data_IF_269757501146
#
_entry.id   IF_269757501146
#
_cell.length_a   1.000
_cell.length_b   1.000
_cell.length_c   1.000
_cell.angle_alpha   90.00
_cell.angle_beta   90.00
_cell.angle_gamma   90.00
#
_symmetry.space_group_name_H-M   'P 1'
#
loop_
_entity.id
_entity.type
_entity.pdbx_description
1 polymer ?
#
# COMPACT_ATOMS: atom_id res chain seq x y z
N UNK A 1 5.38 -16.28 6.60
CA UNK A 1 5.09 -14.91 6.37
C UNK A 1 3.74 -14.99 6.55
N UNK A 2 2.80 -15.74 5.61
CA UNK A 2 1.33 -15.56 5.30
C UNK A 2 0.64 -15.51 6.75
N UNK A 3 1.13 -16.71 7.72
CA UNK A 3 0.57 -16.74 8.74
C UNK A 3 0.85 -15.15 9.61
N UNK A 4 1.72 -14.61 10.14
CA UNK A 4 1.54 -13.71 10.55
C UNK A 4 0.97 -12.61 9.98
N UNK A 5 0.65 -12.18 8.64
CA UNK A 5 0.08 -11.19 7.55
C UNK A 5 -1.39 -11.81 8.19
N UNK A 6 -2.21 -13.06 8.03
CA UNK A 6 -3.13 -13.39 8.78
C UNK A 6 -3.66 -12.87 9.65
N UNK A 7 -2.68 -12.65 11.05
CA UNK A 7 -2.52 -12.31 12.21
C UNK A 7 -3.07 -10.93 12.38
N UNK A 8 -2.15 -9.96 11.50
CA UNK A 8 -2.24 -8.72 11.27
C UNK A 8 -3.75 -8.04 10.52
N UNK A 9 -3.69 -8.36 9.87
CA UNK A 9 -5.05 -8.37 8.87
C UNK A 9 -6.56 -8.72 9.59
N UNK A 10 -6.25 -9.63 10.07
CA UNK A 10 -7.45 -10.03 11.10
C UNK A 10 -8.29 -9.23 11.54
N UNK A 11 -7.85 -8.37 12.20
CA UNK A 11 -7.99 -7.12 13.02
C UNK A 11 -8.84 -6.21 12.67
N UNK A 12 -8.35 -6.14 10.83
CA UNK A 12 -8.56 -5.06 10.38
C UNK A 12 -9.67 -5.24 9.09
N UNK A 13 -9.52 -6.53 8.52
CA UNK A 13 -10.16 -7.22 7.61
C UNK A 13 -11.60 -8.51 8.05
N UNK A 14 -12.81 -8.20 7.51
CA UNK A 14 -13.40 -9.44 7.05
C UNK A 14 -12.72 -10.99 7.36
N UNK A 15 -13.07 -11.39 8.29
CA UNK A 15 -12.64 -12.48 8.59
C UNK A 15 -12.36 -13.55 7.51
N UNK A 16 -13.66 -13.79 6.80
CA UNK A 16 -14.70 -14.74 5.53
C UNK A 16 -13.61 -14.32 4.26
N UNK A 17 -13.16 -13.40 3.87
CA UNK A 17 -12.37 -13.09 2.96
C UNK A 17 -11.15 -13.02 3.01
N UNK A 18 -10.55 -13.39 4.70
CA UNK A 18 -9.22 -13.21 5.02
C UNK A 18 -8.50 -14.47 4.78
N UNK A 19 -9.54 -15.30 5.11
CA UNK A 19 -8.94 -16.65 5.42
C UNK A 19 -9.08 -17.00 3.15
N UNK A 20 -9.90 -16.87 2.57
CA UNK A 20 -9.70 -16.82 0.73
C UNK A 20 -8.48 -16.15 0.62
N UNK A 21 -8.27 -15.15 1.07
CA UNK A 21 -7.01 -14.68 0.65
C UNK A 21 -5.78 -15.10 1.13
N UNK A 22 -5.78 -15.87 2.56
CA UNK A 22 -4.61 -16.49 3.08
C UNK A 22 -4.68 -18.25 2.35
N UNK A 23 -5.62 -18.95 1.90
CA UNK A 23 -5.62 -20.14 1.04
C UNK A 23 -5.12 -19.96 -0.19
N UNK A 24 -5.50 -18.32 -1.11
CA UNK A 24 -4.90 -18.32 -2.32
C UNK A 24 -3.29 -17.26 -2.24
N UNK A 25 -2.34 -17.48 -0.75
CA UNK A 25 -1.58 -17.15 -0.68
C UNK A 25 -1.39 -15.07 -1.24
N UNK A 26 -2.50 -14.64 -0.97
CA UNK A 26 -2.18 -13.63 -1.85
C UNK A 26 -2.13 -12.13 -0.69
N UNK A 27 -1.68 -12.73 0.51
CA UNK A 27 -0.86 -11.42 1.47
C UNK A 27 -0.19 -10.89 1.38
N UNK A 28 1.33 -11.73 1.08
CA UNK A 28 2.23 -11.49 1.14
C UNK A 28 2.61 -10.67 -0.09
N UNK A 29 2.53 -11.38 -1.49
CA UNK A 29 2.78 -10.36 -2.39
C UNK A 29 1.77 -9.23 -2.69
N UNK A 30 0.53 -8.86 -1.75
CA UNK A 30 -0.49 -7.32 -1.37
C UNK A 30 0.68 -6.88 -0.75
N UNK A 31 1.04 -6.96 0.27
CA UNK A 31 2.04 -6.42 1.36
C UNK A 31 3.40 -6.07 0.49
N UNK A 32 4.21 -6.59 -0.08
CA UNK A 32 5.30 -6.66 -0.89
C UNK A 32 4.97 -5.63 -2.21
N UNK A 33 3.70 -5.94 -2.68
CA UNK A 33 3.41 -4.74 -3.69
C UNK A 33 3.16 -3.30 -3.02
N UNK A 34 2.86 -2.88 -1.93
CA UNK A 34 2.71 -2.03 -1.01
C UNK A 34 3.68 -1.30 -0.46
N UNK A 35 4.90 -1.89 -0.20
CA UNK A 35 6.19 -1.58 0.24
C UNK A 35 6.76 -1.19 -1.00
N UNK A 36 6.66 -1.78 -2.10
CA UNK A 36 7.83 -1.28 -3.63
C UNK A 36 6.58 0.08 -4.38
N UNK A 37 5.69 0.44 -4.11
CA UNK A 37 4.98 1.54 -4.24
C UNK A 37 5.20 1.98 -3.53
N UNK A 38 5.07 2.10 -2.57
CA UNK A 38 5.21 3.32 -1.12
C UNK A 38 7.36 3.67 -1.61
N UNK A 39 8.10 2.98 -1.54
CA UNK A 39 9.38 3.27 -1.97
C UNK A 39 9.46 3.59 -3.04
N UNK A 40 8.75 3.21 -4.33
CA UNK A 40 9.12 3.61 -5.80
C UNK A 40 8.62 5.13 -5.54
N UNK A 41 7.28 5.53 -5.30
CA UNK A 41 6.70 6.60 -5.09
C UNK A 41 7.58 8.10 -4.01
N UNK A 42 7.87 7.17 -3.21
CA UNK A 42 9.16 8.36 -2.29
C UNK A 42 10.33 8.61 -2.70
N UNK A 43 11.13 7.48 -3.57
CA UNK A 43 12.41 8.17 -4.03
C UNK A 43 11.32 8.78 -5.26
N UNK A 44 10.89 9.09 -6.28
CA UNK A 44 9.96 9.63 -7.20
C UNK A 44 9.94 11.22 -6.49
N UNK A 45 9.62 11.33 -5.33
CA UNK A 45 9.44 12.84 -4.85
C UNK A 45 10.50 13.31 -3.95
N UNK A 46 11.80 12.24 -3.12
CA UNK A 46 12.77 13.03 -2.54
C UNK A 46 14.08 12.82 -3.37
N UNK A 47 14.05 12.02 -4.57
CA UNK A 47 15.56 11.40 -5.23
C UNK A 47 15.32 12.45 -6.89
N UNK A 48 14.17 12.66 -7.49
CA UNK A 48 13.94 12.56 -8.66
C UNK A 48 14.17 13.86 -9.25
N UNK A 49 15.08 14.33 -10.71
CA UNK A 49 15.12 15.62 -10.79
C UNK A 49 13.80 16.89 -10.87
N UNK A 50 12.87 16.53 -10.75
CA UNK A 50 11.90 17.14 -11.27
C UNK A 50 11.19 18.00 -10.21
N UNK A 51 12.37 17.80 -9.03
CA UNK A 51 12.18 18.67 -7.52
C UNK A 51 13.08 19.71 -7.58
N UNK A 52 13.04 20.68 -9.15
CA UNK A 52 13.51 21.72 -8.91
C UNK A 52 12.18 22.71 -8.32
N UNK A 53 12.86 23.12 -7.32
CA UNK A 53 12.33 24.69 -6.53
C UNK A 53 11.26 24.37 -5.13
N UNK A 54 10.25 23.39 -5.17
CA UNK A 54 9.30 23.77 -3.79
C UNK A 54 8.54 21.66 -3.45
N UNK A 55 8.73 21.04 -4.30
CA UNK A 55 8.11 19.79 -3.59
C UNK A 55 8.45 19.55 -2.39
N UNK A 56 9.24 20.25 -1.50
CA UNK A 56 9.05 19.97 0.22
C UNK A 56 7.45 20.18 0.92
N UNK A 57 6.94 21.01 -0.05
CA UNK A 57 5.65 21.56 0.50
C UNK A 57 4.66 20.53 1.09
N UNK A 58 4.26 20.61 2.25
CA UNK A 58 3.34 19.46 3.20
C UNK A 58 1.80 19.16 1.76
N UNK A 59 1.40 19.84 1.14
CA UNK A 59 0.61 19.43 0.28
C UNK A 59 1.17 18.67 -1.03
N UNK A 60 2.04 18.41 -1.73
CA UNK A 60 2.84 18.01 -2.54
C UNK A 60 3.14 16.21 -1.51
N UNK A 61 3.52 16.28 -0.52
CA UNK A 61 3.76 15.54 0.06
C UNK A 61 2.61 14.52 0.36
N UNK A 62 1.68 15.45 0.62
CA UNK A 62 0.14 14.43 0.74
C UNK A 62 -0.63 14.01 -0.60
N UNK A 63 -0.23 14.92 -1.32
CA UNK A 63 -0.67 14.23 -3.34
C UNK A 63 0.37 13.25 -3.60
N UNK A 64 1.50 13.05 -3.20
CA UNK A 64 2.23 11.25 -3.30
C UNK A 64 1.63 10.76 -2.23
N UNK A 65 1.52 10.75 -1.16
CA UNK A 65 0.94 9.56 -0.48
C UNK A 65 -0.73 9.47 -1.36
N UNK A 66 -1.51 10.38 -1.09
CA UNK A 66 -2.62 9.93 -1.97
C UNK A 66 -2.61 8.80 -3.35
N UNK A 67 -1.52 9.64 -4.08
CA UNK A 67 -1.20 8.58 -5.33
C UNK A 67 -0.60 7.03 -4.53
N UNK A 68 0.65 6.77 -4.03
CA UNK A 68 0.65 5.98 -3.25
C UNK A 68 -0.66 4.85 -2.89
N UNK A 69 -1.10 5.31 -2.20
CA UNK A 69 -2.31 4.94 -1.29
C UNK A 69 -4.02 4.23 -2.43
N UNK A 70 -4.10 5.63 -3.59
CA UNK A 70 -4.87 5.01 -4.44
C UNK A 70 -4.69 4.28 -5.69
N UNK A 71 -3.08 3.99 -6.02
CA UNK A 71 -2.31 3.06 -6.49
C UNK A 71 -2.61 1.73 -5.98
N UNK A 72 -2.34 1.68 -5.05
CA UNK A 72 -2.65 0.13 -4.02
C UNK A 72 -4.06 -0.18 -4.02
N UNK A 73 -5.14 0.64 -3.92
CA UNK A 73 -6.27 0.79 -3.70
C UNK A 73 -6.86 0.41 -5.08
N UNK A 74 -6.37 0.58 -6.51
CA UNK A 74 -6.87 0.35 -7.53
C UNK A 74 -6.61 -1.13 -7.74
N UNK A 75 -4.72 -1.56 -7.57
CA UNK A 75 -4.42 -2.98 -8.23
C UNK A 75 -5.15 -4.12 -7.08
N UNK A 76 -5.36 -3.74 -5.84
CA UNK A 76 -6.13 -4.77 -4.77
C UNK A 76 -7.14 -5.29 -5.20
N UNK A 77 -8.22 -3.87 -5.56
CA UNK A 77 -9.46 -4.12 -5.87
C UNK A 77 -9.43 -4.65 -6.99
N UNK A 78 -8.56 -4.50 -7.95
CA UNK A 78 -8.49 -5.43 -9.67
C UNK A 78 -7.98 -6.74 -9.34
N UNK A 79 -7.40 -7.01 -8.68
CA UNK A 79 -6.92 -8.16 -8.59
C UNK A 79 -7.72 -8.96 -7.48
N UNK A 80 -8.64 -8.61 -6.65
CA UNK A 80 -9.84 -9.20 -5.97
C UNK A 80 -10.75 -9.46 -7.17
N UNK A 81 -10.93 -8.67 -7.88
CA UNK A 81 -12.04 -8.91 -9.13
C UNK A 81 -11.48 -9.46 -10.17
N UNK A 82 -10.17 -9.70 -10.49
CA UNK A 82 -9.34 -10.76 -11.38
C UNK A 82 -9.40 -12.09 -11.01
N UNK A 83 -9.66 -12.36 -9.67
CA UNK A 83 -9.54 -13.39 -8.89
C UNK A 83 -10.67 -13.93 -8.45
N UNK A 84 -11.79 -13.46 -8.77
CA UNK A 84 -13.34 -13.20 -8.49
C UNK A 84 -13.87 -13.92 -9.69
N UNK A 85 -13.18 -13.30 -10.28
CA UNK A 85 -13.73 -14.04 -12.52
C UNK A 85 -12.78 -15.21 -12.94
N UNK A 86 -12.03 -16.07 -11.46
CA UNK A 86 -10.94 -16.88 -11.90
C UNK A 86 -12.05 -18.04 -11.36
N UNK A 87 -12.13 -19.58 -12.41
CA UNK A 87 -12.45 -20.47 -11.45
C UNK A 87 -11.56 -20.66 -10.59
N UNK A 88 -11.79 -20.56 -9.37
CA UNK A 88 -11.15 -21.06 -7.82
C UNK A 88 -11.70 -22.24 -7.93
N UNK A 89 -10.22 -22.93 -8.18
CA UNK A 89 -10.59 -24.66 -7.74
C UNK A 89 -11.22 -24.98 -6.47
N UNK A 90 -12.34 -25.45 -5.81
CA UNK A 90 -12.50 -25.64 -4.70
C UNK A 90 -12.04 -27.48 -4.43
N UNK A 91 -11.30 -26.96 -3.35
CA UNK A 91 -10.54 -28.53 -3.10
C UNK A 91 -11.70 -28.99 -2.10
N UNK A 92 -11.73 -30.52 -2.13
CA UNK A 92 -13.04 -31.07 -1.93
C UNK A 92 -12.52 -31.46 -0.34
N UNK A 93 -11.85 -31.03 0.42
CA UNK A 93 -11.13 -30.91 1.73
C UNK A 93 -11.65 -29.27 2.03
N UNK A 94 -12.32 -28.33 1.87
CA UNK A 94 -12.97 -27.25 1.93
C UNK A 94 -13.84 -26.82 1.12
N UNK A 95 -14.83 -27.35 1.11
CA UNK A 95 -15.94 -26.68 -0.42
C UNK A 95 -16.34 -25.22 0.35
N UNK A 96 -15.95 -24.11 0.93
CA UNK A 96 -16.46 -23.06 1.55
C UNK A 96 -15.17 -21.89 0.57
N UNK A 97 -13.92 -22.61 0.22
CA UNK A 97 -12.90 -22.22 -0.48
C UNK A 97 -13.06 -21.08 -1.83
N UNK A 98 -13.40 -19.49 -1.73
CA UNK A 98 -13.63 -18.88 -2.35
C UNK A 98 -14.76 -18.02 -2.81
N UNK A 99 -15.56 -18.82 -1.60
CA UNK A 99 -17.22 -18.12 -1.30
C UNK A 99 -17.19 -16.79 -1.57
N UNK A 100 -16.03 -16.17 -0.41
CA UNK A 100 -16.53 -14.59 -0.64
C UNK A 100 -15.07 -13.77 -1.34
N UNK A 101 -15.00 -14.39 -2.34
CA UNK A 101 -14.77 -14.30 -3.82
C UNK A 101 -16.09 -13.59 -4.76
N UNK A 102 -16.58 -14.87 -4.39
CA UNK A 102 -18.07 -14.67 -4.65
C UNK A 102 -18.84 -13.73 -4.59
N UNK A 103 -18.72 -13.18 -3.10
CA UNK A 103 -19.89 -12.28 -2.44
C UNK A 103 -18.81 -11.13 -2.56
N UNK A 104 -19.84 -9.82 -3.43
CA UNK A 104 -20.22 -8.71 -2.83
C UNK A 104 -18.90 -8.00 -3.05
N UNK A 105 -18.88 -6.61 -4.49
CA UNK A 105 -17.95 -5.80 -4.37
C UNK A 105 -17.82 -4.83 -2.81
N UNK A 106 -18.62 -4.37 -1.98
CA UNK A 106 -18.77 -4.42 -1.01
C UNK A 106 -17.20 -4.70 0.12
N UNK A 107 -16.72 -6.08 0.04
CA UNK A 107 -15.83 -6.60 0.71
C UNK A 107 -14.28 -6.51 -0.23
N UNK A 108 -14.53 -6.31 -0.85
CA UNK A 108 -13.07 -5.83 -2.05
C UNK A 108 -12.85 -4.71 -1.72
N UNK A 109 -13.80 -3.53 -1.66
CA UNK A 109 -13.62 -2.01 -2.01
C UNK A 109 -13.14 -2.01 0.17
N UNK A 110 -13.82 -2.75 0.95
CA UNK A 110 -13.21 -2.86 2.35
C UNK A 110 -11.75 -2.95 2.22
N UNK A 111 -11.29 -4.15 1.98
CA UNK A 111 -10.03 -4.29 1.39
C UNK A 111 -8.54 -3.68 1.08
N UNK A 112 -9.52 -3.39 -0.48
CA UNK A 112 -8.53 -2.01 -1.05
C UNK A 112 -8.49 -1.22 0.18
N UNK A 113 -9.09 -0.56 0.77
CA UNK A 113 -9.23 0.38 1.45
C UNK A 113 -8.39 0.03 2.60
N UNK A 114 -8.52 -0.82 3.34
CA UNK A 114 -7.01 -1.23 4.64
C UNK A 114 -5.63 -1.68 3.67
N UNK A 115 -5.34 -2.28 2.23
CA UNK A 115 -4.43 -1.78 1.52
C UNK A 115 -4.00 -0.56 1.44
N UNK A 116 -4.89 0.50 1.15
CA UNK A 116 -4.82 1.88 0.57
C UNK A 116 -3.98 2.60 2.16
N UNK A 117 -4.94 2.47 2.66
CA UNK A 117 -4.11 2.67 4.70
C UNK A 117 -3.08 2.43 4.92
N UNK A 118 -2.78 0.73 4.91
CA UNK A 118 -1.53 -0.03 4.68
C UNK A 118 -0.94 1.09 4.31
N UNK A 119 -0.30 1.04 3.07
CA UNK A 119 0.64 1.93 1.77
C UNK A 119 0.62 3.31 2.44
N UNK A 120 -0.48 4.00 2.92
CA UNK A 120 -0.08 5.30 3.37
C UNK A 120 1.06 5.46 4.59
N UNK A 121 0.91 4.44 5.16
CA UNK A 121 1.14 4.07 6.69
C UNK A 121 3.08 4.03 6.63
N UNK A 122 3.08 2.92 5.43
CA UNK A 122 4.55 2.82 4.69
C UNK A 122 5.10 3.74 4.16
N UNK A 123 4.41 4.64 3.73
CA UNK A 123 4.63 5.45 3.18
C UNK A 123 5.10 6.56 3.84
N UNK A 124 4.63 6.67 4.85
CA UNK A 124 5.16 7.90 5.73
C UNK A 124 6.04 7.64 6.38
N UNK A 125 6.37 6.28 7.33
CA UNK A 125 7.64 5.68 7.64
C UNK A 125 8.37 5.90 6.78
N UNK A 126 8.85 5.29 5.53
CA UNK A 126 10.06 5.49 4.25
C UNK A 126 10.39 6.97 3.93
N UNK A 127 9.25 8.05 3.86
CA UNK A 127 9.62 9.52 3.71
C UNK A 127 9.94 10.08 5.09
N UNK A 128 10.23 9.32 6.45
CA UNK A 128 10.63 10.16 7.32
C UNK A 128 12.03 9.83 7.24
N UNK A 129 12.19 8.66 7.23
CA UNK A 129 13.72 8.18 6.80
C UNK A 129 14.17 8.80 5.63
N UNK A 130 13.72 8.75 4.39
CA UNK A 130 14.24 9.50 3.36
C UNK A 130 14.56 11.50 3.51
N UNK A 131 13.23 11.94 4.44
CA UNK A 131 13.37 13.84 4.64
C UNK A 131 14.86 13.34 5.54
N UNK A 132 15.70 12.85 6.09
CA UNK A 132 16.86 12.84 7.00
C UNK A 132 18.12 12.57 6.37
N UNK A 133 17.87 12.20 4.41
CA UNK A 133 19.22 12.10 3.93
C UNK A 133 19.00 12.92 2.77
N UNK A 134 17.99 13.60 2.40
CA UNK A 134 17.44 14.62 1.45
C UNK A 134 17.92 15.96 1.11
N UNK A 135 19.13 15.78 0.21
CA UNK A 135 19.84 17.68 0.17
C UNK A 135 18.81 18.50 0.02
N UNK A 136 17.13 18.37 0.00
CA UNK A 136 16.31 19.50 -0.20
C UNK A 136 15.85 20.32 0.60
N UNK A 137 16.15 19.89 1.82
CA UNK A 137 16.18 19.80 3.65
C UNK A 137 17.16 20.79 3.79
N UNK A 138 18.50 20.62 3.28
CA UNK A 138 19.75 21.61 3.68
C UNK A 138 19.69 22.76 2.64
N UNK A 139 19.00 22.60 1.67
CA UNK A 139 18.69 24.48 0.89
C UNK A 139 17.70 25.65 2.49
N UNK A 140 18.00 25.28 3.79
CA UNK A 140 17.48 26.33 4.82
C UNK A 140 18.68 27.69 4.39
N UNK A 141 18.41 28.86 4.31
CA UNK A 141 19.41 29.53 4.18
C UNK A 141 19.96 29.81 5.58
N UNK A 142 21.46 29.63 5.47
CA UNK A 142 22.54 29.67 6.35
C UNK A 142 21.93 30.96 7.39
N UNK A 143 20.98 30.76 8.02
CA UNK A 143 20.93 31.63 9.58
C UNK A 143 22.33 31.90 10.37
N UNK A 144 23.32 32.42 9.42
CA UNK A 144 24.30 33.31 10.00
C UNK A 144 25.35 33.46 8.63
N UNK A 145 25.38 35.49 9.80
CA UNK A 145 25.90 36.05 8.64
C UNK A 145 27.45 35.83 9.18
N UNK A 146 28.26 35.34 8.16
CA UNK A 146 29.72 35.70 8.23
C UNK A 146 30.04 36.98 8.48
N UNK A 147 30.64 37.30 9.40
CA UNK A 147 31.83 38.53 9.41
C UNK A 147 32.99 38.37 8.87
#
# INVERSE_FOLDING_TARGET
MEESLYNFYNLFVNSALLEDLYQEELLSPMTWTAIGIAFVVAVAFYIWPFNKVSFSGFGSWLTMLGVSALTLFVITLVTCYQKAGQEILRVDADPDQGMFFDQSVSVFVSFAFTMALLTAVIFFVISMIMKGFSSNAKHRPMLWPSK
#
